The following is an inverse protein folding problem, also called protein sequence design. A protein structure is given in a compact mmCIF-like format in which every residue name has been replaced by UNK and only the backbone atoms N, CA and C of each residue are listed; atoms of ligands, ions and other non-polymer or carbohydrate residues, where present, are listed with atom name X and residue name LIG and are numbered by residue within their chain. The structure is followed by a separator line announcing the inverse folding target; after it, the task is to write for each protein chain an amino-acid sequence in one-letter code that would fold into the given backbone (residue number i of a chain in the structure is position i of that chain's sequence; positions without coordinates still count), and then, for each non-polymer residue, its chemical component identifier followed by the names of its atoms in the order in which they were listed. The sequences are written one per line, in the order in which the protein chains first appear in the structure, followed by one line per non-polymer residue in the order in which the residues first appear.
data_IF_954990141279
#
_entry.id   IF_954990141279
#
_cell.length_a   1.000
_cell.length_b   1.000
_cell.length_c   1.000
_cell.angle_alpha   90.00
_cell.angle_beta   90.00
_cell.angle_gamma   90.00
#
_symmetry.space_group_name_H-M   'P 1'
#
loop_
_entity.id
_entity.type
_entity.pdbx_description
1 polymer ?
#
# COMPACT_ATOMS: atom_id res chain seq x y z
N UNK A 1 14.77 -19.20 -5.72
CA UNK A 1 14.76 -19.01 -4.78
C UNK A 1 14.65 -17.92 -4.54
N UNK A 2 13.47 -16.86 -4.60
CA UNK A 2 13.42 -15.42 -4.64
C UNK A 2 14.46 -14.51 -3.53
N UNK A 3 15.17 -14.05 -4.10
CA UNK A 3 16.42 -13.29 -3.37
C UNK A 3 15.54 -12.42 -2.97
N UNK A 4 15.29 -12.60 -1.40
CA UNK A 4 15.04 -11.19 -0.37
C UNK A 4 15.59 -10.24 -0.52
N UNK A 5 15.50 -8.86 -1.58
CA UNK A 5 16.33 -7.71 -1.40
C UNK A 5 15.23 -6.44 -0.73
N UNK A 6 15.96 -6.17 0.14
CA UNK A 6 14.76 -5.43 1.24
C UNK A 6 14.29 -3.75 0.55
N UNK A 7 14.87 -4.15 -0.60
CA UNK A 7 14.95 -2.36 -1.17
C UNK A 7 14.40 -3.02 -2.65
N UNK A 8 13.76 -4.01 -2.97
CA UNK A 8 13.62 -4.25 -4.42
C UNK A 8 11.97 -4.87 -4.22
N UNK A 9 10.81 -3.94 -4.75
CA UNK A 9 9.46 -4.15 -4.86
C UNK A 9 9.41 -5.03 -5.64
N UNK A 10 8.00 -5.78 -5.01
CA UNK A 10 7.82 -7.32 -5.74
C UNK A 10 6.86 -6.41 -7.21
N UNK A 11 6.14 -7.10 -8.10
CA UNK A 11 4.97 -6.97 -9.03
C UNK A 11 4.20 -6.13 -8.05
N UNK A 12 3.41 -7.06 -7.23
CA UNK A 12 2.28 -6.72 -6.82
C UNK A 12 2.62 -5.49 -6.07
N UNK A 13 3.55 -5.11 -5.16
CA UNK A 13 4.22 -4.33 -4.56
C UNK A 13 4.09 -3.10 -5.24
N UNK A 14 4.74 -3.09 -6.66
CA UNK A 14 4.98 -2.13 -7.41
C UNK A 14 3.37 -1.87 -7.61
N UNK A 15 2.75 -2.38 -8.19
CA UNK A 15 1.33 -2.19 -8.62
C UNK A 15 0.29 -1.88 -8.06
N UNK A 16 0.90 -2.13 -6.49
CA UNK A 16 -0.30 -1.70 -5.23
C UNK A 16 0.29 -0.34 -4.99
N UNK A 17 1.51 0.46 -5.14
CA UNK A 17 2.37 1.61 -4.85
C UNK A 17 1.88 2.77 -5.91
N UNK A 18 1.92 2.37 -7.16
CA UNK A 18 1.14 2.67 -8.72
C UNK A 18 0.23 3.19 -8.73
N UNK A 19 -0.94 2.37 -8.01
CA UNK A 19 -2.40 2.80 -7.79
C UNK A 19 -2.79 3.49 -6.37
N UNK A 20 -1.59 3.02 -5.22
CA UNK A 20 -1.85 4.20 -4.30
C UNK A 20 -1.72 5.72 -4.22
N UNK A 21 -0.61 6.21 -6.06
CA UNK A 21 -0.33 6.51 -5.75
C UNK A 21 -1.36 7.76 -7.21
N UNK A 22 -1.90 7.06 -7.97
CA UNK A 22 -3.25 7.16 -8.82
C UNK A 22 -4.46 7.41 -7.90
N UNK A 23 -4.70 6.59 -6.98
CA UNK A 23 -5.79 7.25 -5.52
C UNK A 23 -5.47 8.23 -5.20
N UNK A 24 -6.16 9.29 -4.72
CA UNK A 24 -6.20 10.29 -3.53
C UNK A 24 -6.27 9.68 -2.09
N UNK A 25 -5.84 8.83 -1.92
CA UNK A 25 -6.48 8.39 -0.19
C UNK A 25 -5.50 9.13 0.96
N UNK A 26 -4.46 10.35 0.30
CA UNK A 26 -4.63 11.03 1.37
C UNK A 26 -6.00 12.02 2.01
N UNK A 27 -6.76 11.79 0.94
CA UNK A 27 -8.21 12.80 1.45
C UNK A 27 -9.32 11.78 1.35
N UNK A 28 -9.22 11.13 0.56
CA UNK A 28 -9.88 9.46 0.89
C UNK A 28 -9.96 8.49 2.43
N UNK A 29 -10.83 7.85 2.42
CA UNK A 29 -10.66 7.34 3.84
C UNK A 29 -10.06 5.55 3.24
N UNK A 30 -9.03 5.35 3.45
CA UNK A 30 -8.15 3.76 3.11
C UNK A 30 -9.59 2.73 3.69
N UNK A 31 -9.93 2.01 3.06
CA UNK A 31 -9.91 0.44 2.69
C UNK A 31 -9.69 -0.44 2.51
N UNK A 32 -8.62 -1.30 3.23
CA UNK A 32 -7.87 -2.65 3.14
C UNK A 32 -9.25 -3.68 2.42
N UNK A 33 -10.27 -3.65 2.64
CA UNK A 33 -11.40 -4.71 1.91
C UNK A 33 -11.68 -3.75 0.36
N UNK A 34 -11.56 -2.28 0.51
CA UNK A 34 -11.67 -2.07 -1.17
C UNK A 34 -10.60 -2.52 -1.70
N UNK A 35 -9.56 -2.90 -1.79
CA UNK A 35 -8.02 -2.90 -2.00
C UNK A 35 -7.96 -4.32 -2.56
N UNK A 36 -8.57 -4.86 -1.53
CA UNK A 36 -8.30 -6.41 -1.75
C UNK A 36 -9.33 -6.57 -2.99
N UNK A 37 -10.30 -5.82 -2.96
CA UNK A 37 -11.38 -6.37 -4.33
C UNK A 37 -10.96 -6.10 -5.66
N UNK A 38 -10.12 -4.62 -5.52
CA UNK A 38 -9.99 -3.88 -6.41
C UNK A 38 -9.06 -4.58 -7.51
N UNK A 39 -7.99 -5.62 -6.62
CA UNK A 39 -6.62 -6.39 -6.58
C UNK A 39 -6.85 -7.98 -6.79
N UNK A 40 -8.49 -8.56 -6.48
CA UNK A 40 -8.74 -9.66 -6.19
C UNK A 40 -8.15 -10.70 -5.69
N UNK A 41 -7.77 -10.34 -4.30
CA UNK A 41 -6.93 -10.68 -3.11
C UNK A 41 -7.69 -11.07 -1.72
N UNK A 42 -6.74 -11.37 -1.38
CA UNK A 42 -6.95 -11.16 0.26
C UNK A 42 -6.75 -9.82 0.99
N UNK A 43 -7.55 -9.75 2.21
CA UNK A 43 -7.25 -9.17 2.88
C UNK A 43 -5.91 -8.60 3.52
N UNK A 44 -5.17 -10.05 4.00
CA UNK A 44 -4.25 -9.98 4.72
C UNK A 44 -3.15 -9.62 3.62
N UNK A 45 -3.18 -10.46 1.80
CA UNK A 45 -2.01 -10.00 0.93
C UNK A 45 -1.97 -8.72 1.09
N UNK A 46 -2.89 -7.43 1.21
CA UNK A 46 -2.57 -6.35 1.09
C UNK A 46 -1.92 -5.50 2.35
N UNK A 47 -2.67 -5.97 3.67
CA UNK A 47 -2.24 -5.57 5.14
C UNK A 47 0.03 -6.46 4.44
N UNK A 48 0.17 -7.20 4.60
CA UNK A 48 1.65 -7.34 4.32
C UNK A 48 2.23 -6.30 3.17
N UNK A 49 1.64 -6.04 2.11
CA UNK A 49 1.97 -5.49 0.96
C UNK A 49 2.37 -3.84 1.54
N UNK A 50 1.18 -3.17 2.12
CA UNK A 50 1.43 -2.11 2.68
C UNK A 50 2.29 -2.01 4.00
N UNK A 51 2.70 -2.67 4.81
CA UNK A 51 3.72 -2.99 5.86
C UNK A 51 5.26 -3.32 4.98
N UNK A 52 4.84 -3.85 3.89
CA UNK A 52 6.45 -3.75 3.08
C UNK A 52 6.52 -2.73 2.78
N UNK A 53 5.73 -1.93 1.69
CA UNK A 53 6.04 -0.78 1.04
C UNK A 53 6.63 0.18 2.06
N UNK A 54 5.81 0.48 3.69
CA UNK A 54 6.24 1.39 4.33
C UNK A 54 7.96 1.36 5.10
N UNK A 55 8.06 -0.39 4.71
CA UNK A 55 9.55 -0.91 5.17
C UNK A 55 10.59 -0.45 3.69
N UNK A 56 10.28 -0.78 2.68
CA UNK A 56 11.01 -0.60 1.47
C UNK A 56 11.33 0.71 1.21
N UNK A 57 10.16 1.51 0.94
CA UNK A 57 9.97 2.76 0.52
C UNK A 57 9.30 3.99 0.97
N UNK A 58 10.12 4.22 2.57
CA UNK A 58 9.60 4.54 3.66
C UNK A 58 8.91 6.51 3.02
N UNK A 59 10.27 7.12 2.14
CA UNK A 59 10.27 8.11 1.40
C UNK A 59 8.78 8.32 0.72
N UNK A 60 8.48 7.35 0.05
CA UNK A 60 7.28 7.16 -0.74
C UNK A 60 5.93 6.72 -0.45
N UNK A 61 5.57 6.55 0.66
CA UNK A 61 4.54 6.01 1.08
C UNK A 61 4.59 6.28 2.76
N UNK A 62 3.20 7.14 2.90
CA UNK A 62 3.00 7.49 4.58
C UNK A 62 1.68 6.85 4.69
N UNK A 63 1.42 6.19 5.64
CA UNK A 63 0.50 5.82 6.13
C UNK A 63 -0.17 6.86 7.96
N UNK A 64 -0.96 7.47 7.95
CA UNK A 64 -1.68 8.14 9.20
C UNK A 64 -3.32 8.08 9.08
N UNK A 65 -3.56 9.07 10.30
CA UNK A 65 -4.86 9.24 10.87
C UNK A 65 -5.47 10.38 10.78
N UNK A 66 -6.41 10.80 10.25
CA UNK A 66 -7.02 12.04 9.81
C UNK A 66 -8.63 11.52 10.38
N UNK A 67 -9.24 12.39 10.44
CA UNK A 67 -11.00 12.69 11.15
C UNK A 67 -11.34 10.60 11.36
N UNK A 68 -10.74 10.23 12.40
CA UNK A 68 -11.22 9.15 12.69
C UNK A 68 -11.10 8.03 11.69
N UNK A 69 -10.05 8.53 10.51
CA UNK A 69 -10.29 6.95 9.54
C UNK A 69 -8.90 7.08 9.45
N UNK A 70 -8.37 5.63 8.54
CA UNK A 70 -6.84 5.82 8.32
C UNK A 70 -6.71 6.21 6.45
N UNK A 71 -5.56 6.55 6.32
CA UNK A 71 -4.84 7.55 5.39
C UNK A 71 -3.91 6.62 5.23
N UNK A 72 -3.67 7.25 3.43
CA UNK A 72 -2.21 6.58 3.28
C UNK A 72 -2.10 7.48 1.60
N UNK A 73 -0.86 7.96 1.67
CA UNK A 73 -0.44 9.37 1.15
C UNK A 73 0.90 8.66 0.33
N UNK A 74 1.26 8.23 -0.71
CA UNK A 74 1.53 8.01 -1.74
C UNK A 74 2.53 8.62 -3.21
N UNK A 75 3.77 8.94 -3.14
CA UNK A 75 4.46 9.42 -4.39
C UNK A 75 4.88 8.19 -5.21
#
# INVERSE_FOLDING_TARGET
MAEDNPSKLTEFEAGLLDWLVENNFHVEPWSTKKAAKQFFVEEDIIYEAVASLTRKVPQRIQVFYKNGALHIAAD
#
